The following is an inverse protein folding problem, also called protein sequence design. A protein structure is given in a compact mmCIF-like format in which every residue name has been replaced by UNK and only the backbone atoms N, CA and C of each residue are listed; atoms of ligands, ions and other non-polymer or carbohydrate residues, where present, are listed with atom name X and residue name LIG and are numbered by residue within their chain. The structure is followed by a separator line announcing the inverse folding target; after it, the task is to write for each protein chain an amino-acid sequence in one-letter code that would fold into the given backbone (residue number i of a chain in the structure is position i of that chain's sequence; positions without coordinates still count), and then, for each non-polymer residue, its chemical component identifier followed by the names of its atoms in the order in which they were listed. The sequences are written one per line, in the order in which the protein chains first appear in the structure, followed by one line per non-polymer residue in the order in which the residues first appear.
data_IF_135134902691
#
_entry.id   IF_135134902691
#
_cell.length_a   1.000
_cell.length_b   1.000
_cell.length_c   1.000
_cell.angle_alpha   90.00
_cell.angle_beta   90.00
_cell.angle_gamma   90.00
#
_symmetry.space_group_name_H-M   'P 1'
#
loop_
_entity.id
_entity.type
_entity.pdbx_description
1 polymer ?
#
# COMPACT_ATOMS: atom_id res chain seq x y z
N UNK A 1 -64.61 -36.26 -6.63
CA UNK A 1 -63.24 -35.84 -6.36
C UNK A 1 -62.54 -36.29 -8.31
N UNK A 2 -61.68 -35.29 -8.49
CA UNK A 2 -60.89 -35.96 -9.01
C UNK A 2 -59.77 -36.47 -8.14
N UNK A 3 -59.04 -38.24 -9.42
CA UNK A 3 -57.72 -38.68 -8.89
C UNK A 3 -57.05 -37.85 -8.18
N UNK A 4 -57.03 -38.51 -6.87
CA UNK A 4 -55.77 -38.11 -6.23
C UNK A 4 -56.62 -37.02 -4.90
N UNK A 5 -57.86 -36.20 -5.31
CA UNK A 5 -58.40 -35.59 -3.67
C UNK A 5 -59.08 -36.56 -2.80
N UNK A 6 -59.30 -35.83 -1.65
CA UNK A 6 -59.52 -36.53 -0.45
C UNK A 6 -60.80 -36.20 -0.19
N UNK A 7 -61.78 -36.35 0.53
CA UNK A 7 -62.87 -35.89 1.29
C UNK A 7 -62.91 -34.89 2.14
N UNK A 8 -63.09 -33.38 2.75
CA UNK A 8 -62.48 -32.63 3.90
C UNK A 8 -63.91 -32.09 4.27
N UNK A 9 -63.84 -31.88 5.65
CA UNK A 9 -64.62 -31.05 5.94
C UNK A 9 -64.28 -29.23 5.80
N UNK A 10 -65.87 -28.61 5.40
CA UNK A 10 -65.77 -27.32 5.08
C UNK A 10 -65.77 -26.34 6.29
N UNK A 11 -65.71 -27.04 7.74
CA UNK A 11 -65.64 -26.28 8.38
C UNK A 11 -67.18 -25.78 9.10
N UNK A 12 -68.09 -25.89 8.79
CA UNK A 12 -69.48 -25.63 8.31
C UNK A 12 -70.80 -26.66 8.41
N UNK A 13 -69.83 -27.52 8.97
CA UNK A 13 -70.58 -28.91 8.72
C UNK A 13 -70.75 -29.73 7.07
N UNK A 14 -70.20 -28.95 6.38
CA UNK A 14 -70.19 -29.75 5.05
C UNK A 14 -68.68 -30.50 4.69
N UNK A 15 -68.71 -31.26 3.33
CA UNK A 15 -67.99 -31.87 2.82
C UNK A 15 -67.37 -31.42 1.48
N UNK A 16 -66.37 -31.04 1.47
CA UNK A 16 -65.66 -30.56 0.44
C UNK A 16 -64.28 -31.18 -0.07
N UNK A 17 -64.52 -31.98 -1.37
CA UNK A 17 -63.11 -32.45 -1.97
C UNK A 17 -62.12 -31.42 -1.92
N UNK A 18 -60.86 -31.86 -1.55
CA UNK A 18 -59.61 -30.64 -1.18
C UNK A 18 -58.43 -31.95 -2.06
N UNK A 19 -57.70 -31.67 -2.59
CA UNK A 19 -56.09 -31.71 -3.13
C UNK A 19 -55.43 -32.06 -2.31
N UNK A 20 -54.48 -32.54 -1.97
CA UNK A 20 -53.83 -32.70 -1.04
C UNK A 20 -52.43 -31.71 -1.10
N UNK A 21 -52.56 -30.73 0.07
CA UNK A 21 -51.07 -29.59 0.71
C UNK A 21 -50.06 -30.45 0.02
N UNK A 22 -49.05 -29.67 -0.33
CA UNK A 22 -47.93 -30.40 -0.98
C UNK A 22 -46.92 -29.48 -0.49
N UNK A 23 -46.30 -29.65 0.39
CA UNK A 23 -45.28 -28.69 1.55
C UNK A 23 -44.06 -28.65 0.18
N UNK A 24 -43.85 -27.63 -0.40
CA UNK A 24 -42.65 -27.37 -1.26
C UNK A 24 -41.16 -27.62 -0.32
N UNK A 25 -40.18 -27.42 -1.12
CA UNK A 25 -38.55 -27.24 -0.30
C UNK A 25 -37.82 -26.42 -1.01
N UNK A 26 -37.14 -25.30 0.11
CA UNK A 26 -35.84 -24.43 -0.66
C UNK A 26 -35.19 -25.29 -0.27
N UNK A 27 -33.53 -25.28 -1.53
CA UNK A 27 -32.36 -26.27 -0.95
C UNK A 27 -31.47 -25.13 -1.65
N UNK A 28 -31.34 -23.97 -2.56
CA UNK A 28 -30.36 -22.92 -2.86
C UNK A 28 -31.00 -21.73 -3.64
N UNK A 29 -30.19 -21.21 -3.54
CA UNK A 29 -30.49 -19.74 -4.01
C UNK A 29 -29.33 -19.20 -4.88
N UNK A 30 -29.18 -18.25 -6.26
CA UNK A 30 -28.14 -18.12 -7.08
C UNK A 30 -28.65 -16.68 -7.46
N UNK A 31 -27.27 -16.07 -6.99
CA UNK A 31 -27.42 -14.50 -6.97
C UNK A 31 -26.89 -14.16 -8.79
N UNK A 32 -27.30 -12.90 -9.53
CA UNK A 32 -26.51 -12.83 -10.84
C UNK A 32 -25.50 -12.54 -10.41
N UNK A 33 -24.95 -12.92 -12.31
CA UNK A 33 -23.32 -12.83 -12.21
C UNK A 33 -22.34 -13.95 -11.43
N UNK A 34 -21.64 -13.09 -10.48
CA UNK A 34 -21.01 -13.41 -9.55
C UNK A 34 -21.41 -13.28 -7.92
N UNK A 35 -22.23 -12.27 -7.90
CA UNK A 35 -22.53 -11.99 -6.85
C UNK A 35 -22.90 -12.97 -5.62
N UNK A 36 -23.06 -13.04 -4.30
CA UNK A 36 -23.05 -13.69 -2.87
C UNK A 36 -24.03 -13.21 -1.94
N UNK A 37 -24.77 -12.00 -2.50
CA UNK A 37 -25.75 -11.12 -1.71
C UNK A 37 -26.56 -10.59 -2.78
N UNK A 38 -27.77 -9.29 -2.34
CA UNK A 38 -28.61 -9.14 -2.97
C UNK A 38 -27.96 -7.55 -2.99
N UNK A 39 -28.87 -6.78 -3.71
CA UNK A 39 -28.74 -4.94 -3.58
C UNK A 39 -29.64 -4.49 -2.19
N UNK A 40 -28.97 -3.80 -1.43
CA UNK A 40 -30.24 -3.26 -0.28
C UNK A 40 -31.24 -2.54 -1.41
N UNK A 41 -30.92 -1.65 -2.29
CA UNK A 41 -32.26 -1.20 -3.09
C UNK A 41 -33.64 -2.00 -3.91
N UNK A 42 -32.80 -3.43 -3.80
CA UNK A 42 -33.84 -4.57 -4.28
C UNK A 42 -33.64 -4.25 -5.89
N UNK A 43 -34.90 -4.98 -6.51
CA UNK A 43 -34.83 -4.92 -8.01
C UNK A 43 -34.40 -6.11 -8.82
N UNK A 44 -33.23 -6.53 -8.28
CA UNK A 44 -32.39 -8.46 -8.73
C UNK A 44 -32.86 -8.81 -8.76
N UNK A 45 -33.46 -9.68 -9.96
CA UNK A 45 -33.85 -11.76 -10.19
C UNK A 45 -32.81 -12.15 -9.54
N UNK A 46 -33.04 -12.69 -8.49
CA UNK A 46 -32.66 -14.18 -7.72
C UNK A 46 -33.34 -15.36 -8.29
N UNK A 47 -32.52 -16.62 -8.49
CA UNK A 47 -32.91 -18.18 -8.35
C UNK A 47 -33.35 -18.15 -7.51
N UNK A 48 -34.61 -18.97 -6.85
CA UNK A 48 -34.84 -19.95 -5.76
C UNK A 48 -34.76 -21.04 -6.47
N UNK A 49 -34.10 -21.93 -6.35
CA UNK A 49 -34.36 -23.53 -6.15
C UNK A 49 -34.68 -24.73 -5.57
N UNK A 50 -35.80 -25.20 -5.35
CA UNK A 50 -35.84 -26.22 -4.41
C UNK A 50 -36.94 -27.58 -5.19
N UNK A 51 -37.81 -28.20 -4.48
CA UNK A 51 -38.72 -29.11 -4.68
C UNK A 51 -40.29 -29.23 -4.64
N UNK A 52 -41.43 -29.19 -5.72
CA UNK A 52 -42.60 -28.92 -5.35
C UNK A 52 -43.40 -27.95 -5.86
N UNK A 53 -42.45 -26.68 -6.15
CA UNK A 53 -42.88 -25.48 -6.30
C UNK A 53 -43.89 -25.84 -7.45
N UNK A 54 -44.82 -24.98 -7.33
CA UNK A 54 -46.79 -25.39 -8.49
C UNK A 54 -46.37 -23.97 -8.84
N UNK A 55 -47.38 -23.61 -10.38
CA UNK A 55 -47.68 -22.82 -10.64
C UNK A 55 -48.69 -21.92 -10.16
N UNK A 56 -48.83 -20.30 -9.70
CA UNK A 56 -48.97 -19.61 -9.08
C UNK A 56 -48.47 -19.42 -7.77
N UNK A 57 -47.13 -20.19 -7.01
CA UNK A 57 -46.30 -19.89 -6.19
C UNK A 57 -45.90 -18.45 -5.95
N UNK A 58 -45.95 -17.87 -4.37
CA UNK A 58 -45.96 -16.62 -3.58
C UNK A 58 -44.71 -16.98 -3.38
N UNK A 59 -43.49 -15.94 -2.93
CA UNK A 59 -42.82 -15.50 -2.42
C UNK A 59 -42.25 -14.69 -1.34
N UNK A 60 -41.85 -14.63 -0.28
CA UNK A 60 -41.63 -12.98 0.52
C UNK A 60 -39.67 -13.36 1.27
N UNK A 61 -39.52 -12.11 1.57
CA UNK A 61 -38.20 -12.24 1.94
C UNK A 61 -38.37 -11.09 2.96
N UNK A 62 -37.82 -12.24 4.03
CA UNK A 62 -37.88 -11.16 5.51
C UNK A 62 -39.68 -10.63 5.88
N UNK A 63 -40.62 -10.94 5.22
CA UNK A 63 -41.73 -10.70 5.68
C UNK A 63 -42.30 -9.63 3.95
N UNK A 64 -41.65 -9.14 3.82
CA UNK A 64 -41.67 -8.82 2.17
C UNK A 64 -42.36 -9.21 0.88
N UNK A 65 -43.00 -9.46 0.22
CA UNK A 65 -43.47 -9.77 -0.99
C UNK A 65 -42.42 -9.43 -1.84
N UNK A 66 -42.23 -10.11 -2.50
CA UNK A 66 -41.21 -10.45 -3.89
C UNK A 66 -41.96 -10.33 -5.19
N UNK A 67 -41.82 -10.14 -6.00
CA UNK A 67 -42.34 -10.19 -7.44
C UNK A 67 -41.93 -12.19 -7.91
N UNK A 68 -42.85 -13.05 -8.00
CA UNK A 68 -42.13 -14.03 -8.11
C UNK A 68 -42.68 -14.60 -9.42
N UNK A 69 -41.82 -15.14 -10.33
CA UNK A 69 -42.05 -16.06 -11.23
C UNK A 69 -42.30 -17.68 -11.23
N UNK A 70 -42.51 -18.08 -11.27
CA UNK A 70 -43.11 -20.18 -11.57
C UNK A 70 -41.98 -20.13 -13.23
N UNK A 71 -41.15 -21.35 -12.53
CA UNK A 71 -40.16 -21.47 -14.35
C UNK A 71 -40.56 -22.61 -13.89
N UNK A 72 -40.51 -23.38 -12.89
CA UNK A 72 -40.52 -25.29 -12.63
C UNK A 72 -41.20 -25.59 -11.41
N UNK A 73 -41.22 -27.08 -11.52
CA UNK A 73 -41.36 -27.72 -10.30
C UNK A 73 -40.26 -27.55 -9.42
N UNK A 74 -39.25 -27.60 -9.58
CA UNK A 74 -37.71 -27.32 -8.90
C UNK A 74 -37.13 -25.87 -8.72
N UNK A 75 -37.83 -24.66 -9.59
CA UNK A 75 -37.10 -23.31 -9.66
C UNK A 75 -38.16 -22.28 -9.85
N UNK A 76 -37.98 -20.93 -9.09
CA UNK A 76 -38.43 -19.95 -9.17
C UNK A 76 -37.45 -18.67 -9.82
N UNK A 77 -37.72 -17.85 -10.15
CA UNK A 77 -37.06 -16.48 -9.63
C UNK A 77 -37.79 -15.13 -9.14
N UNK A 78 -37.61 -14.50 -8.06
CA UNK A 78 -37.75 -13.55 -7.54
C UNK A 78 -37.30 -12.27 -7.72
N UNK A 79 -37.41 -11.07 -8.01
CA UNK A 79 -37.03 -9.81 -7.81
C UNK A 79 -37.24 -9.34 -6.25
N UNK A 80 -35.97 -8.93 -6.03
CA UNK A 80 -35.71 -8.81 -4.45
C UNK A 80 -36.29 -7.42 -4.17
N UNK A 81 -37.12 -7.26 -3.00
CA UNK A 81 -37.59 -6.31 -2.49
C UNK A 81 -36.31 -5.85 -1.83
N UNK A 82 -36.68 -3.94 -1.52
CA UNK A 82 -35.45 -3.66 -0.96
C UNK A 82 -35.34 -3.86 0.46
N UNK A 83 -34.37 -3.63 0.97
CA UNK A 83 -34.10 -4.37 2.40
C UNK A 83 -32.89 -3.36 2.88
N UNK A 84 -32.37 -3.43 4.22
CA UNK A 84 -31.30 -3.36 5.04
C UNK A 84 -30.32 -4.43 4.58
N UNK A 85 -28.77 -4.25 5.11
CA UNK A 85 -27.69 -5.37 4.96
C UNK A 85 -27.74 -6.19 5.37
N UNK A 86 -28.07 -7.72 5.49
CA UNK A 86 -27.88 -8.55 6.73
C UNK A 86 -28.62 -9.69 5.69
N UNK A 87 -28.86 -11.09 6.75
CA UNK A 87 -29.53 -12.29 6.18
C UNK A 87 -30.95 -12.28 6.45
N UNK A 88 -32.06 -12.42 5.37
CA UNK A 88 -33.46 -12.47 5.60
C UNK A 88 -33.52 -13.85 5.12
N UNK A 89 -35.10 -14.44 6.15
CA UNK A 89 -36.01 -15.62 5.56
C UNK A 89 -36.66 -15.37 4.53
N UNK A 90 -35.88 -16.49 3.53
CA UNK A 90 -37.09 -16.75 2.24
C UNK A 90 -37.90 -17.33 2.33
N UNK A 91 -39.45 -17.16 2.54
CA UNK A 91 -40.87 -18.00 2.64
C UNK A 91 -41.60 -17.78 1.53
N UNK A 92 -41.66 -19.29 0.97
CA UNK A 92 -42.72 -19.98 -0.19
C UNK A 92 -43.99 -20.34 0.47
N UNK A 93 -45.46 -20.04 -0.70
CA UNK A 93 -46.03 -20.41 -0.50
C UNK A 93 -47.00 -20.65 -1.70
N UNK A 94 -47.33 -21.79 -1.86
CA UNK A 94 -47.55 -22.81 -2.93
C UNK A 94 -49.38 -22.62 -2.74
N UNK A 95 -50.07 -22.53 -3.88
CA UNK A 95 -52.02 -21.84 -4.04
C UNK A 95 -52.68 -23.40 -3.84
N UNK A 96 -51.95 -24.03 -3.56
CA UNK A 96 -52.31 -25.51 -1.97
C UNK A 96 -52.43 -25.04 -1.09
N UNK A 97 -51.82 -24.62 -0.49
CA UNK A 97 -52.13 -23.89 0.81
C UNK A 97 -50.60 -24.69 1.43
N UNK A 98 -49.45 -25.20 0.82
CA UNK A 98 -48.04 -26.19 1.38
C UNK A 98 -47.19 -24.74 1.27
N UNK A 99 -46.71 -24.61 2.62
CA UNK A 99 -45.04 -23.67 2.25
C UNK A 99 -43.94 -24.10 2.88
N UNK A 100 -43.26 -23.34 2.64
CA UNK A 100 -41.71 -23.73 3.11
C UNK A 100 -41.38 -22.69 3.20
N UNK A 101 -39.91 -22.69 4.57
CA UNK A 101 -39.08 -21.50 5.08
C UNK A 101 -37.63 -21.76 5.42
N UNK A 102 -36.74 -20.72 5.09
CA UNK A 102 -35.29 -21.20 5.00
C UNK A 102 -35.15 -19.64 6.04
N UNK A 103 -34.86 -19.77 7.09
CA UNK A 103 -33.76 -18.82 7.96
C UNK A 103 -32.60 -18.31 7.23
N UNK A 104 -32.38 -16.66 7.50
CA UNK A 104 -30.61 -16.59 6.44
C UNK A 104 -30.41 -16.76 5.53
N UNK A 105 -31.72 -17.26 4.75
CA UNK A 105 -31.57 -17.57 3.25
C UNK A 105 -30.91 -16.33 1.84
N UNK A 106 -31.22 -15.73 2.13
CA UNK A 106 -30.83 -14.45 1.27
C UNK A 106 -30.09 -13.27 2.13
N UNK A 107 -28.80 -13.29 1.56
CA UNK A 107 -27.90 -12.00 2.23
C UNK A 107 -28.35 -10.67 1.17
N UNK A 108 -28.15 -9.75 1.97
CA UNK A 108 -27.92 -7.82 1.53
C UNK A 108 -26.79 -7.95 1.65
N UNK A 109 -26.13 -6.44 0.78
CA UNK A 109 -24.82 -6.59 0.99
C UNK A 109 -24.65 -5.18 2.09
N UNK A 110 -24.02 -5.19 2.78
CA UNK A 110 -23.21 -4.20 3.02
C UNK A 110 -22.62 -2.88 2.46
N UNK A 111 -22.56 -1.71 2.79
CA UNK A 111 -21.53 -0.57 1.82
C UNK A 111 -20.05 -1.09 2.55
N UNK A 112 -19.24 -0.77 1.88
CA UNK A 112 -17.73 -1.61 1.95
C UNK A 112 -17.23 -0.82 3.14
N UNK A 113 -16.31 -1.14 4.06
CA UNK A 113 -15.90 -0.41 5.28
C UNK A 113 -14.48 -0.73 4.80
N UNK A 114 -14.10 0.79 5.13
CA UNK A 114 -12.33 0.88 4.95
C UNK A 114 -11.64 0.75 6.13
N UNK A 115 -10.65 -0.44 5.78
CA UNK A 115 -9.69 -1.23 6.40
C UNK A 115 -8.68 -0.17 6.59
N UNK A 116 -8.02 0.18 5.61
CA UNK A 116 -6.97 1.79 5.89
C UNK A 116 -7.15 2.67 6.27
N UNK A 117 -6.51 2.98 7.24
CA UNK A 117 -6.44 4.62 7.80
C UNK A 117 -6.52 5.19 6.87
N UNK A 118 -7.29 6.74 7.31
CA UNK A 118 -7.07 7.69 6.51
C UNK A 118 -5.57 8.41 6.45
N UNK A 119 -4.90 9.36 5.96
CA UNK A 119 -3.80 9.87 5.46
C UNK A 119 -2.58 9.50 5.05
N UNK A 120 -1.49 9.57 5.36
CA UNK A 120 -0.60 9.33 4.26
C UNK A 120 0.12 7.71 4.00
N UNK A 121 0.08 7.75 3.29
CA UNK A 121 0.30 6.07 2.84
C UNK A 121 1.71 5.35 3.02
N UNK A 122 2.53 6.78 2.81
CA UNK A 122 4.01 6.68 3.07
C UNK A 122 5.06 7.66 1.97
N UNK A 123 5.86 7.29 1.78
CA UNK A 123 7.09 7.95 1.00
C UNK A 123 7.30 7.18 -0.06
N UNK A 124 8.02 7.82 -1.22
CA UNK A 124 8.76 6.93 -2.38
C UNK A 124 9.56 8.01 -3.10
N UNK A 125 10.81 7.55 -3.39
CA UNK A 125 11.83 8.58 -3.97
C UNK A 125 11.41 8.42 -5.26
N UNK A 126 12.10 9.81 -6.20
CA UNK A 126 11.79 9.52 -7.41
C UNK A 126 12.50 8.68 -8.28
N UNK A 127 11.65 8.47 -9.29
CA UNK A 127 12.86 7.53 -9.63
C UNK A 127 12.65 5.46 -9.64
N UNK A 128 12.09 5.61 -8.76
CA UNK A 128 11.95 4.57 -7.83
C UNK A 128 10.85 3.40 -7.82
N UNK A 129 10.49 2.53 -7.79
CA UNK A 129 9.01 1.72 -7.81
C UNK A 129 8.52 1.65 -6.58
N UNK A 130 7.28 2.58 -6.44
CA UNK A 130 5.92 2.27 -5.29
C UNK A 130 5.63 1.14 -5.20
N UNK A 131 5.24 0.96 -4.21
CA UNK A 131 4.16 0.12 -3.76
C UNK A 131 3.54 0.31 -2.63
N UNK A 132 2.04 0.70 -2.27
CA UNK A 132 1.07 1.42 -1.48
C UNK A 132 0.07 0.17 -1.84
N UNK A 133 -0.57 -0.03 -0.57
CA UNK A 133 -1.86 -0.75 -0.98
C UNK A 133 -3.19 0.26 0.24
N UNK A 134 -4.24 0.33 -0.18
CA UNK A 134 -5.27 0.90 -0.07
C UNK A 134 -6.62 -0.72 0.24
N UNK A 135 -6.92 -0.86 1.12
CA UNK A 135 -8.26 -1.80 1.63
C UNK A 135 -9.62 -1.50 1.95
N UNK A 136 -10.46 -2.32 1.40
CA UNK A 136 -11.63 -1.71 2.49
C UNK A 136 -12.23 -3.54 2.28
N UNK A 137 -13.07 -3.81 3.19
CA UNK A 137 -13.86 -4.71 3.66
C UNK A 137 -15.36 -4.65 3.68
N UNK A 138 -16.09 -5.71 2.51
CA UNK A 138 -17.27 -5.87 2.71
C UNK A 138 -17.63 -7.38 2.93
N UNK A 139 -18.69 -8.03 3.44
CA UNK A 139 -19.20 -9.34 3.65
C UNK A 139 -19.11 -10.11 2.71
N UNK A 140 -19.40 -10.09 1.61
CA UNK A 140 -19.13 -11.02 0.67
C UNK A 140 -18.37 -10.93 -0.45
N UNK A 141 -18.58 -9.89 -1.53
CA UNK A 141 -17.26 -9.82 -3.12
C UNK A 141 -16.40 -8.69 -3.26
N UNK A 142 -15.64 -8.75 -4.21
CA UNK A 142 -15.13 -8.38 -5.42
C UNK A 142 -15.79 -6.69 -4.74
N UNK A 143 -14.35 -5.98 -4.26
CA UNK A 143 -14.29 -4.51 -4.01
C UNK A 143 -13.33 -4.01 -5.01
N UNK A 144 -13.74 -3.10 -5.89
CA UNK A 144 -13.57 -2.15 -6.81
C UNK A 144 -13.39 -0.42 -6.17
N UNK A 145 -11.99 0.04 -6.41
CA UNK A 145 -11.60 0.68 -6.23
C UNK A 145 -11.33 1.86 -6.94
N UNK A 146 -11.53 3.16 -6.78
CA UNK A 146 -11.64 4.22 -7.90
C UNK A 146 -11.33 5.98 -7.37
N UNK A 147 -10.15 6.33 -7.84
CA UNK A 147 -9.77 7.82 -7.35
C UNK A 147 -10.89 8.67 -7.48
N UNK A 148 -11.79 9.39 -6.87
CA UNK A 148 -12.91 10.21 -6.90
C UNK A 148 -12.39 11.74 -6.88
N UNK A 149 -11.28 12.11 -6.00
CA UNK A 149 -10.82 13.61 -5.85
C UNK A 149 -9.39 13.55 -6.08
N UNK A 150 -8.60 14.57 -6.73
CA UNK A 150 -7.25 14.70 -6.54
C UNK A 150 -6.74 13.72 -7.97
N UNK A 151 -5.53 13.23 -7.98
CA UNK A 151 -5.01 12.98 -8.92
C UNK A 151 -3.60 11.60 -8.34
N UNK A 152 -3.24 10.58 -8.23
CA UNK A 152 -2.16 10.15 -8.00
C UNK A 152 -0.50 11.00 -8.29
N UNK A 153 0.33 10.73 -7.51
CA UNK A 153 1.49 11.40 -7.97
C UNK A 153 2.44 10.58 -9.54
N UNK A 154 2.51 11.57 -10.33
CA UNK A 154 3.41 11.19 -11.32
C UNK A 154 3.79 10.18 -11.34
N UNK A 155 3.46 8.88 -12.73
CA UNK A 155 3.76 7.80 -12.67
C UNK A 155 3.46 7.15 -11.74
N UNK A 156 2.58 6.82 -10.72
CA UNK A 156 1.79 6.31 -10.03
C UNK A 156 0.33 5.64 -10.87
N UNK A 157 0.03 4.63 -10.36
CA UNK A 157 -1.26 4.09 -11.09
C UNK A 157 -2.31 3.12 -9.43
N UNK A 158 -3.56 3.64 -9.97
CA UNK A 158 -4.57 2.66 -9.04
C UNK A 158 -4.86 1.60 -9.49
N UNK A 159 -4.84 -0.05 -9.51
CA UNK A 159 -5.39 -1.42 -9.75
C UNK A 159 -6.91 -1.04 -9.21
N UNK A 160 -7.98 -1.22 -9.74
CA UNK A 160 -8.90 -0.96 -9.38
C UNK A 160 -9.40 -2.11 -8.44
N UNK A 161 -9.26 -3.38 -9.38
CA UNK A 161 -9.96 -4.67 -8.48
C UNK A 161 -8.72 -5.15 -7.25
N UNK A 162 -7.84 -4.26 -6.93
CA UNK A 162 -7.31 -5.17 -5.95
C UNK A 162 -6.62 -3.75 -4.62
N UNK A 163 -6.88 -2.40 -5.21
CA UNK A 163 -6.32 -1.55 -4.09
C UNK A 163 -5.19 -0.80 -3.98
N UNK A 164 -4.48 -1.93 -5.09
CA UNK A 164 -2.50 -1.38 -5.07
C UNK A 164 -2.34 -0.17 -5.89
N UNK A 165 -1.52 0.65 -5.15
CA UNK A 165 -1.15 1.74 -5.87
C UNK A 165 0.51 1.89 -6.12
N UNK A 166 0.74 1.31 -7.48
CA UNK A 166 2.24 1.02 -8.37
C UNK A 166 2.82 1.67 -9.22
N UNK A 167 3.95 1.39 -9.43
CA UNK A 167 4.51 2.16 -10.75
C UNK A 167 5.94 2.55 -10.36
N UNK A 168 6.35 3.71 -11.15
CA UNK A 168 7.59 4.55 -10.98
C UNK A 168 7.52 5.57 -10.76
N UNK A 169 7.50 6.35 -9.45
CA UNK A 169 7.68 7.95 -9.27
C UNK A 169 7.91 8.89 -10.10
N UNK A 170 7.15 9.65 -10.70
CA UNK A 170 8.10 10.84 -11.40
C UNK A 170 8.56 11.77 -10.80
N UNK A 171 9.69 12.71 -11.46
CA UNK A 171 10.56 13.16 -11.01
C UNK A 171 10.01 14.75 -10.51
N UNK A 172 10.13 15.32 -9.13
CA UNK A 172 9.30 16.23 -8.58
C UNK A 172 11.10 16.77 -8.38
N UNK A 173 10.96 18.74 -8.37
CA UNK A 173 11.74 19.70 -7.83
C UNK A 173 12.14 20.06 -6.26
N UNK A 174 11.17 19.24 -5.48
CA UNK A 174 11.43 19.34 -3.87
C UNK A 174 10.40 18.48 -3.59
N UNK A 175 10.53 17.49 -2.66
CA UNK A 175 9.49 16.73 -1.71
C UNK A 175 8.08 17.23 -2.44
N UNK A 176 7.13 16.46 -2.59
CA UNK A 176 6.32 16.76 -3.03
C UNK A 176 4.97 15.99 -2.32
N UNK A 177 3.84 16.33 -1.57
CA UNK A 177 2.80 15.62 -1.27
C UNK A 177 1.76 15.85 -2.07
N UNK A 178 1.44 14.82 -2.58
CA UNK A 178 0.34 14.46 -3.19
C UNK A 178 -1.00 13.90 -2.29
N UNK A 179 -2.30 14.99 -2.26
CA UNK A 179 -3.38 14.04 -1.76
C UNK A 179 -4.49 13.76 -2.50
N UNK A 180 -4.67 12.63 -2.46
CA UNK A 180 -6.27 12.52 -3.58
C UNK A 180 -7.03 11.48 -2.59
N UNK A 181 -8.52 11.18 -3.06
CA UNK A 181 -9.46 10.64 -2.38
C UNK A 181 -9.53 9.42 -3.37
N UNK A 182 -10.24 8.06 -2.74
CA UNK A 182 -10.47 6.90 -3.67
C UNK A 182 -12.43 6.54 -2.86
N UNK A 183 -13.21 5.96 -3.58
CA UNK A 183 -14.42 4.98 -3.22
C UNK A 183 -13.68 3.55 -2.83
N UNK A 184 -14.22 2.72 -2.57
CA UNK A 184 -14.46 1.54 -2.20
C UNK A 184 -16.15 1.11 -2.75
N UNK A 185 -16.18 0.56 -3.90
CA UNK A 185 -17.71 0.08 -4.55
C UNK A 185 -17.67 -1.91 -4.62
N UNK A 186 -19.01 -2.04 -3.64
CA UNK A 186 -18.90 -3.54 -4.13
C UNK A 186 -19.28 -4.16 -5.53
N UNK A 187 -20.23 -5.32 -5.98
CA UNK A 187 -20.50 -5.61 -7.19
C UNK A 187 -21.91 -5.47 -6.68
N UNK A 188 -22.63 -5.27 -5.81
CA UNK A 188 -23.68 -5.11 -5.48
C UNK A 188 -24.23 -3.10 -6.16
N UNK A 189 -22.77 -2.67 -6.25
CA UNK A 189 -22.96 -0.94 -6.33
C UNK A 189 -22.87 -0.10 -4.94
N UNK A 190 -23.06 -0.95 -3.98
CA UNK A 190 -23.05 -0.23 -2.65
C UNK A 190 -21.85 0.79 -2.79
N UNK A 191 -21.58 1.85 -2.24
CA UNK A 191 -20.01 2.77 -2.43
C UNK A 191 -19.72 3.37 -0.69
N UNK A 192 -18.73 3.07 -0.55
CA UNK A 192 -18.36 3.68 0.77
C UNK A 192 -17.66 4.91 0.68
N UNK A 193 -18.16 5.57 1.65
CA UNK A 193 -17.61 6.76 2.03
C UNK A 193 -16.34 7.28 1.25
N UNK A 194 -16.13 8.57 1.00
CA UNK A 194 -15.19 8.81 -0.02
C UNK A 194 -13.69 8.79 1.02
N UNK A 195 -12.48 8.42 0.99
CA UNK A 195 -11.41 8.24 2.09
C UNK A 195 -10.21 9.04 1.32
N UNK A 196 -9.89 9.89 1.98
CA UNK A 196 -8.64 10.84 1.43
C UNK A 196 -7.17 10.30 2.20
N UNK A 197 -6.12 10.24 0.98
CA UNK A 197 -4.94 9.33 1.34
C UNK A 197 -3.92 10.42 1.00
N UNK A 198 -2.75 10.24 1.10
CA UNK A 198 -1.66 11.00 0.76
C UNK A 198 -0.70 10.00 0.28
N UNK A 199 0.58 10.54 -0.81
CA UNK A 199 1.94 9.78 -0.54
C UNK A 199 2.84 11.11 -0.69
N UNK A 200 4.34 11.34 -0.40
CA UNK A 200 5.10 12.19 -0.73
C UNK A 200 5.76 11.51 -1.35
N UNK A 201 6.41 12.13 -2.53
CA UNK A 201 7.19 11.78 -3.56
C UNK A 201 8.65 12.29 -3.34
N UNK A 202 9.70 11.76 -2.52
CA UNK A 202 11.23 12.62 -2.00
C UNK A 202 11.70 13.26 -3.57
N UNK A 203 11.85 14.31 -3.51
CA UNK A 203 13.46 14.72 -4.55
C UNK A 203 14.62 14.17 -4.52
N UNK A 204 15.33 13.61 -5.41
CA UNK A 204 16.51 13.02 -5.47
C UNK A 204 17.63 14.28 -5.83
N UNK A 205 17.66 14.98 -5.70
CA UNK A 205 18.46 16.22 -6.13
C UNK A 205 20.26 15.85 -5.97
N UNK A 206 21.04 16.27 -6.54
CA UNK A 206 22.06 16.13 -7.03
C UNK A 206 23.01 16.51 -5.76
N UNK A 207 22.07 17.59 -5.13
CA UNK A 207 22.87 18.06 -3.48
C UNK A 207 22.30 17.41 -2.99
N UNK A 208 21.54 16.18 -2.90
CA UNK A 208 21.40 15.47 -1.39
C UNK A 208 22.99 14.48 -1.65
N UNK A 209 23.47 14.43 -2.80
CA UNK A 209 24.58 13.11 -2.82
C UNK A 209 25.95 13.44 -2.83
N UNK A 210 26.21 14.76 -3.58
CA UNK A 210 27.38 15.62 -3.72
C UNK A 210 27.30 17.13 -3.51
N UNK A 211 27.86 17.78 -2.52
CA UNK A 211 28.42 18.55 -2.07
C UNK A 211 29.63 19.31 -2.19
N UNK A 212 29.99 20.75 -2.16
CA UNK A 212 31.68 21.06 -1.90
C UNK A 212 31.29 21.87 -0.84
N UNK A 213 32.28 21.53 -0.01
CA UNK A 213 32.19 22.93 1.46
C UNK A 213 33.98 23.27 1.39
N UNK A 214 33.67 24.76 1.65
CA UNK A 214 34.92 25.54 1.74
C UNK A 214 34.80 26.34 3.27
N UNK A 215 36.02 26.25 3.74
CA UNK A 215 36.00 26.21 5.59
C UNK A 215 37.56 27.37 5.36
N UNK A 216 37.39 28.00 6.45
CA UNK A 216 39.02 28.41 7.31
C UNK A 216 39.50 28.15 8.29
N UNK A 217 40.39 27.78 7.94
CA UNK A 217 41.26 27.17 9.36
C UNK A 217 41.38 27.59 10.24
N UNK A 218 41.39 27.43 11.53
CA UNK A 218 40.95 27.89 13.09
C UNK A 218 42.21 27.56 13.76
N UNK A 219 42.50 26.09 13.70
CA UNK A 219 43.70 25.29 13.91
C UNK A 219 43.31 24.66 15.25
N UNK A 220 41.81 24.71 15.58
CA UNK A 220 41.27 23.73 16.75
C UNK A 220 40.95 22.39 16.11
N UNK A 221 40.54 21.84 17.83
CA UNK A 221 40.63 20.45 17.53
C UNK A 221 39.46 20.15 17.36
N UNK A 222 38.58 18.73 17.09
CA UNK A 222 37.17 17.92 16.60
C UNK A 222 36.38 19.04 15.94
N UNK A 223 36.53 19.95 15.53
CA UNK A 223 35.88 20.98 14.64
C UNK A 223 34.66 20.39 13.76
N UNK A 224 33.81 20.85 13.78
CA UNK A 224 32.58 20.76 13.09
C UNK A 224 32.56 20.99 11.43
N UNK A 225 32.63 21.16 10.72
CA UNK A 225 32.67 21.61 9.06
C UNK A 225 30.98 21.77 8.97
N UNK A 226 30.02 22.00 8.91
CA UNK A 226 28.89 21.91 8.36
C UNK A 226 28.25 22.08 7.12
N UNK A 227 26.95 21.94 6.29
CA UNK A 227 26.58 22.25 5.10
C UNK A 227 26.70 21.45 3.93
N UNK A 228 26.54 20.28 4.20
CA UNK A 228 25.93 18.93 3.75
C UNK A 228 24.09 18.89 4.21
N UNK A 229 23.41 18.43 3.04
CA UNK A 229 21.84 18.37 3.47
C UNK A 229 22.02 16.78 3.52
N UNK A 230 23.16 16.02 3.33
CA UNK A 230 23.33 14.59 3.19
C UNK A 230 24.72 14.25 4.30
N UNK A 231 24.53 13.05 5.07
CA UNK A 231 25.65 12.31 5.77
C UNK A 231 26.60 11.82 4.38
N UNK A 232 27.95 11.97 4.35
CA UNK A 232 28.97 11.79 3.27
C UNK A 232 29.32 10.23 3.78
N UNK A 233 29.98 9.59 2.72
CA UNK A 233 30.59 8.48 3.07
C UNK A 233 31.91 8.57 1.95
N UNK A 234 32.21 9.78 1.32
CA UNK A 234 33.57 9.79 0.90
C UNK A 234 33.62 11.19 1.20
N UNK A 235 34.77 11.88 1.29
CA UNK A 235 35.50 13.20 1.74
C UNK A 235 36.61 13.19 1.47
N UNK A 236 36.99 14.00 -0.01
CA UNK A 236 37.62 14.49 -0.51
C UNK A 236 38.19 16.10 -0.26
N UNK A 237 39.07 16.16 0.73
CA UNK A 237 39.57 17.17 1.68
C UNK A 237 41.02 18.19 0.77
N UNK A 238 41.07 18.98 0.58
CA UNK A 238 42.52 19.51 -0.12
C UNK A 238 42.67 21.40 0.57
N UNK A 239 43.77 21.54 1.05
CA UNK A 239 44.27 23.11 1.21
C UNK A 239 44.03 23.76 -0.11
N UNK A 240 43.81 25.13 0.27
CA UNK A 240 43.96 26.22 -0.93
C UNK A 240 44.70 27.18 -1.00
N UNK A 241 44.96 27.83 0.14
CA UNK A 241 46.22 28.58 0.38
C UNK A 241 46.63 28.16 1.53
N UNK A 242 47.59 28.72 2.07
CA UNK A 242 49.02 29.79 1.14
C UNK A 242 49.52 28.63 0.48
N UNK A 243 49.90 27.32 0.51
CA UNK A 243 50.64 26.24 -0.01
C UNK A 243 50.01 25.18 -0.26
N UNK A 244 50.02 24.24 -1.18
CA UNK A 244 49.30 23.29 -1.15
C UNK A 244 49.93 22.10 -0.85
N UNK A 245 49.39 22.10 0.45
CA UNK A 245 49.94 20.30 1.32
C UNK A 245 49.44 19.34 0.44
N UNK A 246 49.69 17.88 0.73
CA UNK A 246 49.02 16.90 0.26
C UNK A 246 47.68 16.76 0.45
N UNK A 247 46.89 16.34 -0.44
CA UNK A 247 45.00 16.07 0.15
C UNK A 247 45.31 14.85 0.19
N UNK A 248 43.95 14.76 1.22
CA UNK A 248 43.51 13.48 2.22
C UNK A 248 42.34 13.21 1.34
N UNK A 249 41.56 11.75 1.87
CA UNK A 249 40.49 11.10 0.83
C UNK A 249 39.88 10.32 2.56
N UNK A 250 39.20 10.04 2.90
CA UNK A 250 38.63 9.65 4.34
C UNK A 250 37.16 8.99 3.60
N UNK A 251 36.73 7.81 3.61
CA UNK A 251 35.42 6.79 3.60
C UNK A 251 34.93 5.71 4.90
N UNK A 252 33.57 5.69 4.55
CA UNK A 252 33.07 5.46 5.56
C UNK A 252 33.33 3.71 5.72
N UNK A 253 33.80 3.17 4.66
CA UNK A 253 34.40 1.91 4.61
C UNK A 253 35.65 1.22 4.73
N UNK A 254 36.25 2.01 4.66
CA UNK A 254 38.37 2.07 4.85
C UNK A 254 38.24 1.35 6.44
N UNK A 255 37.74 2.15 7.36
CA UNK A 255 37.87 1.66 8.45
C UNK A 255 38.55 2.51 9.46
N UNK A 256 38.04 2.45 10.72
CA UNK A 256 38.64 3.30 11.93
C UNK A 256 37.62 2.48 13.03
N UNK A 257 37.58 3.13 13.76
CA UNK A 257 36.73 2.97 15.27
C UNK A 257 35.12 2.60 14.90
N UNK A 258 34.42 1.55 14.73
CA UNK A 258 33.37 1.69 14.12
C UNK A 258 33.38 0.94 12.34
N UNK A 259 31.97 0.97 12.15
CA UNK A 259 31.86 0.79 10.88
C UNK A 259 30.57 1.26 10.29
N UNK A 260 30.82 1.67 9.14
CA UNK A 260 29.70 2.87 7.93
C UNK A 260 29.80 4.25 8.91
N UNK A 261 28.67 5.16 8.60
CA UNK A 261 28.56 6.42 9.07
C UNK A 261 29.11 7.09 9.93
N UNK A 262 28.85 6.38 11.30
CA UNK A 262 29.32 6.23 12.58
C UNK A 262 30.87 6.02 13.44
N UNK A 263 31.46 5.47 11.90
CA UNK A 263 32.96 5.55 12.07
C UNK A 263 33.84 6.50 12.50
N UNK A 264 34.76 6.35 13.19
CA UNK A 264 35.39 7.45 13.93
C UNK A 264 36.65 6.73 13.61
N UNK A 265 38.23 8.24 13.96
CA UNK A 265 39.54 7.62 13.75
C UNK A 265 39.45 6.95 12.81
N UNK A 266 38.76 7.66 11.53
CA UNK A 266 38.81 7.21 10.25
C UNK A 266 40.19 6.97 9.44
N UNK A 267 40.29 5.49 8.52
CA UNK A 267 41.99 5.52 8.11
C UNK A 267 41.36 6.83 6.75
N UNK A 268 43.01 7.23 6.61
CA UNK A 268 42.92 8.18 4.82
C UNK A 268 43.73 7.94 3.96
N UNK A 269 43.68 8.23 2.59
CA UNK A 269 44.60 7.95 2.12
C UNK A 269 45.20 9.56 1.53
N UNK A 270 46.45 9.76 1.13
CA UNK A 270 46.76 10.66 0.41
C UNK A 270 46.65 10.50 -0.95
N UNK A 271 46.25 11.75 -1.73
CA UNK A 271 46.00 11.64 -3.22
C UNK A 271 47.45 11.78 -3.89
N UNK A 272 48.32 12.07 -3.16
CA UNK A 272 49.92 13.00 -3.63
C UNK A 272 50.92 12.06 -2.97
N UNK A 273 51.69 11.21 -4.04
CA UNK A 273 52.97 10.40 -4.01
C UNK A 273 52.33 8.78 -3.93
N UNK A 274 53.33 8.15 -3.30
CA UNK A 274 52.83 6.61 -3.28
C UNK A 274 53.00 6.15 -1.30
N UNK A 275 52.40 7.22 -0.59
CA UNK A 275 52.12 6.83 0.61
C UNK A 275 51.25 5.27 0.67
N UNK A 276 51.54 5.30 1.89
CA UNK A 276 50.29 3.90 2.46
C UNK A 276 49.48 4.72 3.09
N UNK A 277 48.19 3.76 2.95
CA UNK A 277 47.76 4.10 3.81
C UNK A 277 47.51 4.73 5.44
N UNK A 278 46.84 5.84 6.04
CA UNK A 278 47.72 6.00 6.94
C UNK A 278 46.25 6.32 8.53
N UNK A 279 46.43 6.00 9.26
CA UNK A 279 45.20 6.22 10.87
C UNK A 279 46.00 7.46 11.27
N UNK A 280 44.64 7.81 11.22
CA UNK A 280 44.09 9.20 12.08
C UNK A 280 44.45 9.25 13.61
N UNK A 281 45.60 9.22 13.81
CA UNK A 281 46.48 9.19 15.40
C UNK A 281 46.29 10.48 15.84
N UNK A 282 45.41 10.24 16.99
CA UNK A 282 45.11 11.39 17.80
C UNK A 282 43.83 12.49 17.61
N UNK A 283 43.21 12.05 16.16
CA UNK A 283 41.87 12.37 15.56
C UNK A 283 42.20 13.88 14.95
N UNK A 284 43.75 14.04 14.41
CA UNK A 284 44.35 14.93 14.04
C UNK A 284 43.74 15.69 12.26
N UNK A 285 43.81 14.87 12.24
CA UNK A 285 42.92 14.81 10.51
C UNK A 285 41.71 15.26 10.24
N UNK A 286 40.87 13.75 10.02
CA UNK A 286 39.01 14.32 9.60
C UNK A 286 38.75 12.68 10.50
N UNK A 287 38.39 13.13 11.82
CA UNK A 287 38.07 12.21 12.80
C UNK A 287 36.56 11.37 12.86
N UNK A 288 36.00 12.11 11.84
CA UNK A 288 34.47 11.41 11.92
C UNK A 288 33.94 12.00 10.99
N UNK A 289 32.66 11.38 10.21
CA UNK A 289 31.75 12.27 9.33
C UNK A 289 30.24 12.46 10.03
N UNK A 290 29.80 13.40 9.80
CA UNK A 290 28.88 13.60 10.51
C UNK A 290 27.27 13.94 9.73
N UNK A 291 26.08 13.56 10.20
CA UNK A 291 25.38 13.89 9.35
C UNK A 291 24.57 14.57 8.57
N UNK A 292 25.46 15.90 8.73
CA UNK A 292 25.32 17.10 7.89
C UNK A 292 26.99 17.58 7.36
N UNK A 293 27.65 16.90 8.03
CA UNK A 293 29.03 17.31 7.47
C UNK A 293 29.95 16.17 7.45
N UNK A 294 31.09 16.95 8.77
CA UNK A 294 32.53 16.14 9.28
C UNK A 294 33.28 16.89 9.92
N UNK A 295 34.21 16.12 10.91
CA UNK A 295 34.61 17.09 11.63
C UNK A 295 36.46 16.91 11.58
N UNK A 296 37.39 18.23 11.71
CA UNK A 296 38.49 18.27 11.33
C UNK A 296 39.09 18.61 12.52
N UNK A 297 40.64 18.06 12.72
CA UNK A 297 41.48 17.86 13.92
C UNK A 297 42.07 19.27 13.43
N UNK A 298 43.66 19.02 13.96
CA UNK A 298 44.56 20.22 14.46
C UNK A 298 45.19 19.87 12.86
N UNK A 299 45.49 18.86 11.96
CA UNK A 299 46.92 18.90 11.31
C UNK A 299 46.80 19.81 10.20
N UNK A 300 47.83 20.31 9.71
CA UNK A 300 47.71 21.48 8.59
C UNK A 300 47.33 21.04 7.47
N UNK A 301 47.08 19.88 6.87
CA UNK A 301 46.25 19.40 5.65
C UNK A 301 44.90 19.75 5.64
N UNK A 302 44.57 20.09 6.57
CA UNK A 302 42.63 19.93 7.17
C UNK A 302 42.62 21.36 8.07
N UNK A 303 42.91 21.94 8.81
CA UNK A 303 42.67 22.93 9.78
C UNK A 303 43.82 23.89 10.45
N UNK A 304 44.73 23.98 9.67
CA UNK A 304 45.94 24.98 10.02
C UNK A 304 45.14 26.72 10.38
N UNK A 305 45.62 27.65 11.34
CA UNK A 305 45.01 28.86 11.24
C UNK A 305 45.50 29.31 10.09
N UNK A 306 44.56 30.61 9.63
CA UNK A 306 44.52 31.02 8.49
C UNK A 306 44.76 30.38 7.08
N UNK A 307 44.72 29.30 7.00
CA UNK A 307 44.70 28.53 5.64
C UNK A 307 43.32 28.39 5.37
N UNK A 308 43.05 28.30 4.06
CA UNK A 308 41.29 27.83 3.29
C UNK A 308 41.75 26.20 2.82
N UNK A 309 40.37 25.67 3.05
CA UNK A 309 40.13 24.52 2.56
C UNK A 309 39.32 24.32 1.60
N UNK A 310 38.84 23.37 1.04
CA UNK A 310 37.96 22.98 -0.02
C UNK A 310 37.98 21.34 0.57
N UNK A 311 36.76 20.60 0.54
CA UNK A 311 36.07 19.48 0.36
C UNK A 311 35.30 18.64 -0.54
N UNK A 312 35.36 18.05 -1.39
CA UNK A 312 34.23 17.53 -2.49
C UNK A 312 33.67 16.64 -1.44
N UNK A 313 32.52 16.54 -1.24
CA UNK A 313 31.47 15.26 -0.15
C UNK A 313 30.33 14.19 -1.68
N UNK A 314 31.02 13.11 -1.00
CA UNK A 314 29.89 12.53 -1.96
C UNK A 314 29.00 11.41 -1.02
N UNK A 315 27.80 10.69 -1.17
CA UNK A 315 27.10 9.85 -0.79
C UNK A 315 26.85 8.49 -1.13
N UNK A 316 27.59 7.82 -0.81
CA UNK A 316 27.01 6.16 -1.72
C UNK A 316 25.82 5.77 -0.96
N UNK A 317 25.84 4.46 -1.36
CA UNK A 317 24.61 3.55 -1.11
C UNK A 317 24.07 2.64 0.44
N UNK A 318 24.86 3.78 1.23
CA UNK A 318 24.72 3.21 2.60
C UNK A 318 25.94 2.14 3.36
N UNK A 319 24.87 1.07 3.96
CA UNK A 319 25.76 -0.11 4.56
C UNK A 319 27.07 -0.88 3.37
N UNK A 320 27.86 -1.09 3.47
CA UNK A 320 29.23 -1.73 2.67
C UNK A 320 28.90 -3.38 2.26
N UNK A 321 28.80 -3.96 1.43
CA UNK A 321 28.81 -4.87 1.06
C UNK A 321 29.95 -5.63 0.90
N UNK A 322 30.25 -6.88 0.98
CA UNK A 322 31.40 -7.45 0.37
C UNK A 322 31.47 -7.92 -1.32
N UNK A 323 32.72 -7.72 -2.16
CA UNK A 323 33.24 -7.64 -3.13
C UNK A 323 34.22 -8.56 -3.41
N UNK A 324 33.70 -9.36 -4.03
CA UNK A 324 35.08 -10.83 -4.18
C UNK A 324 35.06 -10.99 -5.99
N UNK A 325 34.44 -9.94 -6.51
CA UNK A 325 34.71 -10.21 -8.15
C UNK A 325 35.93 -10.02 -8.59
N UNK A 326 36.90 -9.32 -7.75
CA UNK A 326 38.20 -9.14 -8.49
C UNK A 326 39.11 -10.00 -7.59
N UNK A 327 40.45 -9.91 -7.70
CA UNK A 327 41.48 -10.84 -7.38
C UNK A 327 41.79 -10.47 -6.06
N UNK A 328 41.31 -9.71 -5.37
CA UNK A 328 41.52 -9.11 -4.01
C UNK A 328 40.05 -8.69 -3.30
N UNK A 329 39.84 -9.31 -2.43
CA UNK A 329 38.26 -9.20 -1.32
C UNK A 329 38.30 -7.19 -0.70
N UNK A 330 37.27 -6.59 -1.39
CA UNK A 330 37.15 -5.59 -1.10
C UNK A 330 35.57 -5.13 -0.66
N UNK A 331 35.28 -4.07 0.38
CA UNK A 331 33.98 -3.56 0.79
C UNK A 331 33.54 -2.54 -0.35
N UNK A 332 32.11 -2.45 -0.68
CA UNK A 332 31.70 -1.57 -1.63
C UNK A 332 30.51 -0.99 -0.97
N UNK A 333 30.09 0.09 -1.27
CA UNK A 333 28.82 0.83 -0.90
C UNK A 333 29.01 1.50 -1.99
N UNK A 334 27.60 1.67 -2.76
CA UNK A 334 26.86 1.83 -3.90
C UNK A 334 25.67 2.31 -4.13
N UNK A 335 25.73 3.86 -4.74
CA UNK A 335 24.61 4.21 -5.27
C UNK A 335 24.26 4.20 -6.38
N UNK A 336 23.49 3.30 -6.76
CA UNK A 336 22.65 2.83 -8.03
C UNK A 336 22.16 3.84 -8.57
N UNK A 337 21.59 4.98 -8.06
CA UNK A 337 20.53 5.72 -8.40
C UNK A 337 21.65 7.23 -9.18
N UNK A 338 22.88 7.39 -8.56
CA UNK A 338 23.74 7.70 -9.54
C UNK A 338 25.44 7.61 -9.93
N UNK A 339 24.99 6.37 -9.64
CA UNK A 339 26.24 5.63 -10.80
C UNK A 339 27.53 5.69 -9.37
N UNK A 340 27.29 5.88 -8.53
CA UNK A 340 29.25 6.14 -7.89
C UNK A 340 28.77 5.08 -6.68
N UNK A 341 30.33 4.76 -6.93
CA UNK A 341 30.36 3.18 -5.86
C UNK A 341 31.95 3.84 -4.82
#
# INVERSE_FOLDING_TARGET
GTDGEFLQTDGTGGMAWASPITNPTITSIDYPGSATAADPAGGESVIINGTLFASGITCTVGGTSAVTAFNSATQITITTPAKAAGPYTVAVLNPDGGTASQASFIQYSGVPVWSTAAGTLGNVQEGEAASFQVTATEGSDTIEYAVTTGTLPTGLSLATATGAITGTAGSVSADTTTTFSITATDDENQTSASRSFSITVQNDAPSNHFNTIIWDGDGSSNRLIPGLNFQSDFVWAKQRTPNATDNIIVDSVRGGTGTGPTATNLNLLYTAGNYAQATNVGNSFIPSIENNGFKVGTHSYVNSTGSKYVAWCLKAGGAAVANTEGTTNSQVSVNNTLGFS
#
